data_IF_822469535074
#
_entry.id   IF_822469535074
#
_cell.length_a   1.000
_cell.length_b   1.000
_cell.length_c   1.000
_cell.angle_alpha   90.00
_cell.angle_beta   90.00
_cell.angle_gamma   90.00
#
_symmetry.space_group_name_H-M   'P 1'
#
loop_
_entity.id
_entity.type
_entity.pdbx_description
1 polymer ?
#
# COMPACT_ATOMS: atom_id res chain seq x y z
N UNK A 1 -19.92 32.18 -36.42
CA UNK A 1 -18.83 30.93 -37.18
C UNK A 1 -17.46 31.26 -36.38
N UNK A 2 -16.86 32.28 -35.21
CA UNK A 2 -15.96 32.29 -34.75
C UNK A 2 -15.49 31.81 -33.27
N UNK A 3 -16.53 30.93 -32.89
CA UNK A 3 -16.45 30.43 -31.20
C UNK A 3 -16.22 28.35 -31.47
N UNK A 4 -15.66 28.40 -32.54
CA UNK A 4 -15.35 27.05 -32.44
C UNK A 4 -13.92 26.48 -32.69
N UNK A 5 -12.89 27.65 -32.53
CA UNK A 5 -11.51 27.52 -33.18
C UNK A 5 -10.68 27.61 -31.73
N UNK A 6 -10.86 27.98 -30.86
CA UNK A 6 -10.53 28.03 -29.31
C UNK A 6 -10.44 26.68 -28.64
N UNK A 7 -10.78 25.17 -28.91
CA UNK A 7 -11.00 24.93 -28.17
C UNK A 7 -9.89 23.41 -28.69
N UNK A 8 -9.05 23.29 -30.04
CA UNK A 8 -8.25 22.58 -30.47
C UNK A 8 -6.99 23.15 -30.23
N UNK A 9 -6.34 23.89 -29.59
CA UNK A 9 -5.06 24.42 -29.28
C UNK A 9 -4.20 23.93 -27.62
N UNK A 10 -5.17 23.02 -27.46
CA UNK A 10 -4.44 22.50 -26.21
C UNK A 10 -3.59 20.56 -26.19
N UNK A 11 -3.34 20.54 -27.35
CA UNK A 11 -2.42 19.12 -27.46
C UNK A 11 -1.01 19.87 -26.94
N UNK A 12 -0.77 19.92 -25.79
CA UNK A 12 0.27 19.54 -25.38
C UNK A 12 0.69 18.64 -25.46
N UNK A 13 1.95 18.63 -25.94
CA UNK A 13 3.00 17.73 -26.56
C UNK A 13 3.62 17.21 -24.96
N UNK A 14 3.02 16.31 -24.57
CA UNK A 14 3.55 16.18 -23.21
C UNK A 14 5.30 15.78 -23.66
N UNK A 15 6.38 16.06 -23.53
CA UNK A 15 7.72 15.43 -23.57
C UNK A 15 6.95 13.79 -23.00
N UNK A 16 7.69 13.07 -23.46
CA UNK A 16 7.76 11.56 -23.14
C UNK A 16 8.02 11.50 -21.60
N UNK A 17 7.44 11.29 -20.76
CA UNK A 17 7.62 11.25 -18.95
C UNK A 17 8.99 10.50 -19.07
N UNK A 18 9.83 11.32 -18.89
CA UNK A 18 11.05 10.38 -18.27
C UNK A 18 10.83 9.62 -17.04
N UNK A 19 10.70 8.43 -17.32
CA UNK A 19 9.95 7.29 -15.99
C UNK A 19 11.57 7.38 -15.22
N UNK A 20 11.62 8.06 -14.08
CA UNK A 20 12.75 7.87 -13.36
C UNK A 20 12.21 6.76 -12.05
N UNK A 21 12.97 6.12 -11.21
CA UNK A 21 13.07 4.96 -10.53
C UNK A 21 12.16 5.50 -9.59
N UNK A 22 11.72 6.97 -9.31
CA UNK A 22 11.05 7.65 -7.99
C UNK A 22 9.83 6.99 -8.24
N UNK A 23 9.44 6.87 -9.53
CA UNK A 23 8.00 6.92 -10.36
C UNK A 23 7.37 6.15 -10.40
N UNK A 24 8.48 4.61 -10.69
CA UNK A 24 8.36 3.21 -10.91
C UNK A 24 7.73 2.52 -9.17
N UNK A 25 8.57 3.07 -8.46
CA UNK A 25 8.97 2.43 -6.50
C UNK A 25 7.08 3.19 -6.26
N UNK A 26 6.47 3.63 -6.77
CA UNK A 26 5.14 4.30 -6.55
C UNK A 26 3.89 3.22 -6.81
N UNK A 27 3.86 1.95 -7.69
CA UNK A 27 3.02 1.49 -8.09
C UNK A 27 3.26 0.27 -7.27
N UNK A 28 3.84 0.20 -6.59
CA UNK A 28 3.63 -1.54 -6.00
C UNK A 28 3.96 -1.13 -4.26
N UNK A 29 5.42 -0.38 -4.07
CA UNK A 29 5.58 0.05 -2.81
C UNK A 29 4.94 1.22 -2.09
N UNK A 30 4.85 0.73 -0.73
CA UNK A 30 4.16 1.94 -0.03
C UNK A 30 5.84 2.18 0.91
N UNK A 31 6.48 3.69 0.63
CA UNK A 31 7.11 4.15 1.18
C UNK A 31 7.13 3.59 3.16
N UNK A 32 8.40 3.70 3.59
CA UNK A 32 8.33 3.49 5.18
C UNK A 32 8.19 4.57 5.88
N UNK A 33 7.23 4.61 6.89
CA UNK A 33 6.93 5.72 7.69
C UNK A 33 7.91 6.13 8.71
N UNK A 34 8.81 6.65 8.44
CA UNK A 34 10.53 7.52 9.04
C UNK A 34 10.54 6.70 10.31
N UNK A 35 10.20 5.34 10.90
CA UNK A 35 11.01 5.06 12.27
C UNK A 35 9.58 5.49 13.45
N UNK A 36 8.65 6.18 13.10
CA UNK A 36 7.32 6.80 14.34
C UNK A 36 6.86 5.52 15.02
N UNK A 37 6.42 4.72 13.91
CA UNK A 37 6.31 3.64 15.12
C UNK A 37 7.05 2.75 15.81
N UNK A 38 8.46 2.94 16.30
CA UNK A 38 9.02 2.38 16.73
C UNK A 38 9.25 3.07 18.42
N UNK A 39 8.59 4.12 18.85
CA UNK A 39 8.03 4.15 19.89
C UNK A 39 6.96 3.86 20.52
N UNK A 40 6.29 3.33 19.98
CA UNK A 40 5.19 2.66 20.83
C UNK A 40 5.38 1.07 20.58
N UNK A 41 6.58 0.49 20.23
CA UNK A 41 6.47 -0.91 19.73
C UNK A 41 5.65 -2.03 21.02
N UNK A 42 6.13 -1.13 22.35
CA UNK A 42 5.88 -1.64 23.25
C UNK A 42 4.89 -1.80 24.14
N UNK A 43 3.84 -1.17 23.28
CA UNK A 43 2.09 -1.45 23.26
C UNK A 43 1.88 -2.48 21.90
N UNK A 44 2.36 -2.81 21.44
CA UNK A 44 1.96 -3.53 20.20
C UNK A 44 2.61 -5.65 20.80
N UNK A 45 1.71 -6.51 20.38
CA UNK A 45 1.92 -7.24 20.43
C UNK A 45 2.93 -8.12 19.07
N UNK A 46 4.20 -8.22 19.65
CA UNK A 46 5.03 -8.95 18.81
C UNK A 46 4.77 -10.58 17.86
N UNK A 47 4.46 -10.56 17.24
CA UNK A 47 4.42 -11.47 16.08
C UNK A 47 4.62 -11.97 14.96
N UNK A 48 5.27 -13.38 14.94
CA UNK A 48 5.97 -13.91 13.65
C UNK A 48 5.70 -14.55 12.72
N UNK A 49 5.80 -14.40 11.67
CA UNK A 49 4.99 -15.00 10.39
C UNK A 49 6.44 -15.43 9.47
N UNK A 50 5.86 -16.88 8.82
CA UNK A 50 6.99 -17.22 7.82
C UNK A 50 6.29 -16.78 6.65
N UNK A 51 7.13 -16.73 5.39
CA UNK A 51 6.76 -16.70 4.34
C UNK A 51 5.64 -17.28 3.87
N UNK A 52 4.87 -16.95 3.53
CA UNK A 52 3.08 -17.35 3.09
C UNK A 52 2.60 -17.55 4.33
N UNK A 53 2.71 -17.30 5.24
CA UNK A 53 1.71 -17.22 6.34
C UNK A 53 0.77 -15.92 6.49
N UNK A 54 -0.77 -16.11 6.98
CA UNK A 54 -1.78 -15.08 6.84
C UNK A 54 -1.24 -13.81 7.76
N UNK A 55 -1.36 -12.75 8.07
CA UNK A 55 -0.98 -12.06 8.51
C UNK A 55 -2.56 -11.66 8.94
N UNK A 56 -3.19 -11.18 7.91
CA UNK A 56 -4.87 -11.08 8.00
C UNK A 56 -5.22 -11.78 6.74
N UNK A 57 -6.81 -12.20 7.46
CA UNK A 57 -7.35 -13.11 6.73
C UNK A 57 -8.44 -12.03 5.76
N UNK A 58 -8.84 -12.52 4.87
CA UNK A 58 -10.00 -11.58 4.02
C UNK A 58 -11.14 -12.35 4.56
N UNK A 59 -11.79 -11.26 4.81
CA UNK A 59 -12.93 -11.21 5.44
C UNK A 59 -13.41 -10.90 6.94
N UNK A 60 -12.01 -11.21 7.97
CA UNK A 60 -12.09 -10.52 9.04
C UNK A 60 -12.23 -8.76 8.83
N UNK A 61 -12.77 -8.71 10.38
CA UNK A 61 -13.09 -7.46 10.73
C UNK A 61 -11.70 -6.97 10.93
N UNK A 62 -11.16 -5.73 11.32
CA UNK A 62 -10.31 -4.92 11.90
C UNK A 62 -9.94 -4.46 12.47
N UNK A 63 -9.63 -5.66 13.52
CA UNK A 63 -9.33 -6.05 14.88
C UNK A 63 -8.17 -4.78 15.41
N UNK A 64 -7.28 -5.41 14.64
CA UNK A 64 -5.93 -5.09 14.71
C UNK A 64 -5.11 -3.53 13.35
N UNK A 65 -4.41 -3.18 13.89
CA UNK A 65 -2.99 -2.69 13.12
C UNK A 65 -2.13 -3.13 12.89
N UNK A 66 -1.72 -3.60 11.96
CA UNK A 66 -0.51 -4.06 12.06
C UNK A 66 1.00 -3.40 11.20
N UNK A 67 2.35 -2.93 12.31
CA UNK A 67 3.14 -2.74 11.84
C UNK A 67 4.47 -3.36 11.77
N UNK A 68 4.91 -3.67 10.15
CA UNK A 68 5.85 -4.24 9.82
C UNK A 68 6.76 -4.10 9.91
N UNK A 69 7.68 -4.58 11.30
CA UNK A 69 8.87 -4.40 11.76
C UNK A 69 10.17 -5.00 10.89
N UNK A 70 10.25 -5.84 10.40
CA UNK A 70 11.38 -6.82 9.70
C UNK A 70 10.10 -7.75 8.27
N UNK A 71 11.20 -7.98 7.19
CA UNK A 71 10.28 -8.54 5.95
C UNK A 71 9.41 -7.32 5.36
N UNK A 72 8.55 -8.38 4.48
CA UNK A 72 7.80 -7.81 3.51
C UNK A 72 6.39 -8.38 3.50
N UNK A 73 5.35 -7.58 3.82
CA UNK A 73 4.19 -8.19 3.62
C UNK A 73 3.35 -7.60 2.43
N UNK A 74 2.31 -8.64 1.86
CA UNK A 74 1.59 -8.47 0.38
C UNK A 74 0.23 -8.18 0.82
N UNK A 75 -0.40 -7.22 0.24
CA UNK A 75 -1.86 -6.97 0.46
C UNK A 75 -1.87 -7.90 -1.08
N UNK A 76 -3.05 -9.16 -0.92
CA UNK A 76 -3.34 -9.76 -1.88
C UNK A 76 -5.09 -9.92 -2.22
N UNK A 77 -5.16 -10.45 -3.18
CA UNK A 77 -6.53 -10.53 -3.59
C UNK A 77 -6.95 -11.54 -4.34
N UNK A 78 -8.20 -12.28 -3.82
CA UNK A 78 -7.65 -13.89 -4.43
C UNK A 78 -9.64 -13.50 -5.42
N UNK A 79 -9.65 -13.75 -6.17
CA UNK A 79 -10.92 -13.88 -7.56
C UNK A 79 -11.79 -15.44 -6.48
N UNK A 80 -12.67 -15.57 -7.16
CA UNK A 80 -13.80 -16.29 -7.02
C UNK A 80 -13.33 -18.33 -7.96
N UNK A 81 -12.43 -18.05 -9.30
CA UNK A 81 -12.15 -18.70 -9.60
C UNK A 81 -10.28 -19.33 -9.18
N UNK A 82 -10.03 -18.73 -8.15
CA UNK A 82 -8.42 -19.06 -7.58
C UNK A 82 -7.60 -18.44 -7.99
N UNK A 83 -7.43 -17.16 -8.63
CA UNK A 83 -6.68 -16.20 -9.16
C UNK A 83 -6.05 -15.64 -8.44
N UNK A 84 -4.93 -15.42 -7.99
CA UNK A 84 -4.10 -14.12 -7.08
C UNK A 84 -3.68 -12.82 -7.40
N UNK A 85 -4.14 -11.95 -7.12
CA UNK A 85 -3.36 -10.70 -7.39
C UNK A 85 -2.82 -9.86 -6.36
N UNK A 86 -1.06 -9.85 -6.14
CA UNK A 86 -0.85 -8.91 -5.48
C UNK A 86 -1.07 -7.31 -5.91
N UNK A 87 -1.91 -6.35 -4.41
CA UNK A 87 -2.22 -5.42 -4.61
C UNK A 87 -0.94 -4.27 -4.54
N UNK A 88 -0.43 -4.83 -3.93
CA UNK A 88 0.71 -3.58 -3.32
C UNK A 88 1.64 -4.54 -2.08
N UNK A 89 2.36 -3.98 -2.11
CA UNK A 89 3.94 -4.72 -0.99
C UNK A 89 3.99 -3.67 -0.17
N UNK A 90 3.82 -4.08 1.04
CA UNK A 90 4.63 -3.00 2.18
C UNK A 90 5.93 -3.95 2.91
N UNK A 91 6.61 -2.80 3.04
CA UNK A 91 8.26 -3.52 3.66
C UNK A 91 8.09 -2.77 4.97
N UNK A 92 9.20 -3.49 6.12
CA UNK A 92 9.34 -2.69 6.73
C UNK A 92 9.47 -1.57 7.05
N UNK A 93 9.03 -0.70 8.16
CA UNK A 93 8.52 0.51 8.97
C UNK A 93 7.27 0.80 7.85
N UNK A 94 7.05 -0.21 7.70
CA UNK A 94 5.12 0.39 7.30
C UNK A 94 4.23 -0.32 7.95
N UNK A 95 2.46 0.80 8.00
CA UNK A 95 1.31 0.28 8.97
C UNK A 95 0.95 -0.69 7.86
N UNK A 96 -0.74 -1.39 7.83
CA UNK A 96 -0.91 -1.98 7.06
C UNK A 96 -2.28 -2.45 8.02
N UNK A 97 -3.38 -3.06 7.81
CA UNK A 97 -4.55 -3.12 7.96
C UNK A 97 -5.70 -2.35 8.38
N UNK A 98 -5.21 -0.77 7.74
CA UNK A 98 -6.12 0.55 8.30
C UNK A 98 -7.51 -0.08 7.47
N UNK A 99 -7.71 -0.18 6.28
CA UNK A 99 -8.98 -0.16 6.04
C UNK A 99 -10.20 -0.77 6.62
N UNK A 100 -10.14 -1.60 7.04
CA UNK A 100 -11.38 -2.70 7.53
C UNK A 100 -10.76 -1.67 9.18
N UNK A 101 -9.96 -1.83 9.84
CA UNK A 101 -10.23 -1.04 11.33
C UNK A 101 -10.67 0.45 11.06
N UNK A 102 -10.68 1.12 10.20
CA UNK A 102 -11.32 2.32 10.31
C UNK A 102 -12.71 2.74 9.79
N UNK A 103 -12.79 1.69 8.77
CA UNK A 103 -13.78 1.98 8.36
C UNK A 103 -15.17 1.04 8.52
N UNK A 104 -14.46 -0.33 9.49
CA UNK A 104 -15.60 -1.01 10.09
C UNK A 104 -16.29 -2.69 9.23
N UNK A 105 -15.63 -2.29 7.81
CA UNK A 105 -16.22 -3.19 6.64
C UNK A 105 -15.10 -4.70 7.14
N UNK A 106 -15.93 -5.61 6.63
CA UNK A 106 -14.78 -6.67 6.88
C UNK A 106 -13.47 -6.77 5.65
N UNK A 107 -11.91 -6.99 5.60
CA UNK A 107 -11.37 -7.10 5.12
C UNK A 107 -11.66 -7.61 3.52
N UNK A 108 -11.65 -7.15 2.43
CA UNK A 108 -11.93 -7.82 1.48
C UNK A 108 -10.71 -8.27 0.38
N UNK A 109 -9.53 -8.41 0.77
CA UNK A 109 -8.30 -8.38 0.98
C UNK A 109 -7.41 -9.19 1.78
N UNK A 110 -6.41 -10.30 1.62
CA UNK A 110 -5.54 -10.88 2.97
C UNK A 110 -4.23 -10.13 2.78
N UNK A 111 -3.71 -10.13 3.47
CA UNK A 111 -2.33 -9.49 4.00
C UNK A 111 -1.44 -10.96 4.38
N UNK A 112 -0.47 -11.04 3.44
CA UNK A 112 0.26 -12.30 3.62
C UNK A 112 1.83 -12.08 3.90
N UNK A 113 2.54 -12.70 4.62
CA UNK A 113 3.93 -12.59 4.55
C UNK A 113 5.18 -12.78 3.52
N UNK A 114 5.39 -11.49 2.75
CA UNK A 114 6.40 -12.35 1.43
C UNK A 114 7.38 -12.67 1.56
N UNK A 115 7.90 -12.44 2.67
CA UNK A 115 9.34 -12.62 3.07
C UNK A 115 8.92 -13.48 4.55
N UNK A 116 9.70 -13.90 5.65
CA UNK A 116 9.62 -14.25 6.90
C UNK A 116 9.86 -12.89 7.39
N UNK A 117 8.29 -12.51 8.59
CA UNK A 117 7.70 -11.65 8.97
C UNK A 117 8.38 -11.44 10.51
N UNK A 118 8.22 -10.03 10.79
CA UNK A 118 8.22 -9.89 12.45
C UNK A 118 7.16 -8.64 12.13
N UNK A 119 5.80 -8.75 12.83
CA UNK A 119 5.22 -7.88 12.90
C UNK A 119 4.94 -7.19 14.57
N UNK A 120 3.95 -5.97 14.49
CA UNK A 120 4.01 -5.57 15.62
C UNK A 120 2.03 -5.40 15.19
N UNK A 121 1.27 -6.72 16.34
CA UNK A 121 -0.23 -6.08 16.19
C UNK A 121 -0.40 -5.14 17.42
N UNK A 122 -1.15 -4.22 16.88
CA UNK A 122 -2.02 -3.19 17.74
C UNK A 122 -3.06 -3.26 17.98
N UNK A 123 -3.95 -3.66 18.79
CA UNK A 123 -5.63 -3.99 19.20
C UNK A 123 -5.94 -2.48 18.88
N UNK A 124 -7.58 -2.40 18.45
CA UNK A 124 -8.65 -1.44 17.88
C UNK A 124 -8.50 -0.48 19.62
N UNK A 125 -8.31 -0.86 20.99
CA UNK A 125 -8.79 -0.10 21.84
C UNK A 125 -7.07 0.72 22.23
N UNK A 126 -6.31 -0.26 21.88
CA UNK A 126 -4.58 0.43 22.19
C UNK A 126 -4.40 1.62 21.06
N UNK A 127 -4.96 1.39 19.91
CA UNK A 127 -4.83 2.46 18.32
C UNK A 127 -5.94 3.89 19.13
N UNK A 128 -7.35 3.76 19.28
CA UNK A 128 -7.83 4.60 19.79
C UNK A 128 -7.63 5.77 20.86
N UNK A 129 -7.29 4.65 22.26
CA UNK A 129 -7.74 5.42 23.20
C UNK A 129 -6.01 5.30 23.91
N UNK A 130 -4.96 5.08 23.06
CA UNK A 130 -3.56 5.19 23.90
C UNK A 130 -2.83 5.94 22.68
N UNK A 131 -3.15 5.82 21.77
CA UNK A 131 -1.81 5.93 20.24
C UNK A 131 -2.24 6.85 19.60
N UNK A 132 -3.38 7.30 19.21
CA UNK A 132 -3.65 8.61 18.58
C UNK A 132 -4.35 9.17 19.11
N UNK A 133 -4.67 9.82 20.49
CA UNK A 133 -4.44 10.77 22.00
C UNK A 133 -3.24 11.09 21.87
N UNK A 134 -2.73 10.30 21.86
CA UNK A 134 -1.47 11.11 22.87
C UNK A 134 -0.10 10.76 21.90
N UNK A 135 0.06 10.61 20.78
CA UNK A 135 1.27 10.31 19.75
C UNK A 135 0.23 10.71 18.23
N UNK A 136 0.19 12.51 18.51
CA UNK A 136 -0.10 12.70 16.58
C UNK A 136 1.20 12.78 15.67
N UNK A 137 2.01 12.55 15.85
CA UNK A 137 2.85 11.93 15.12
C UNK A 137 2.06 10.94 14.32
N UNK A 138 1.78 10.01 14.79
CA UNK A 138 1.74 8.49 14.65
C UNK A 138 0.31 8.93 13.56
N UNK A 139 -0.78 9.76 13.96
CA UNK A 139 -2.09 10.37 13.29
C UNK A 139 -1.53 10.52 12.26
N UNK A 140 -0.55 11.64 12.23
CA UNK A 140 -0.62 11.92 10.59
C UNK A 140 0.56 11.29 9.53
N UNK A 141 1.46 9.96 10.73
CA UNK A 141 2.09 9.25 9.81
C UNK A 141 1.13 7.84 9.45
N UNK A 142 -0.35 7.60 10.22
CA UNK A 142 -1.42 6.93 9.25
C UNK A 142 -1.76 7.91 8.18
N UNK A 143 -2.07 8.94 8.10
CA UNK A 143 -2.73 9.57 6.78
C UNK A 143 -2.09 9.48 6.13
N UNK A 144 -0.84 9.76 6.02
CA UNK A 144 0.53 9.68 5.10
C UNK A 144 0.60 8.96 4.51
N UNK A 145 0.36 7.18 4.58
CA UNK A 145 0.14 6.26 4.80
C UNK A 145 -0.96 5.84 4.12
N UNK A 146 -1.93 6.53 4.28
CA UNK A 146 -3.33 5.78 3.37
C UNK A 146 -3.34 6.48 2.06
N UNK A 147 -2.27 8.00 2.18
CA UNK A 147 -2.58 8.97 1.20
C UNK A 147 -1.70 7.92 0.13
N UNK A 148 -0.49 7.34 0.55
CA UNK A 148 0.39 6.65 -0.51
C UNK A 148 -0.71 5.33 -0.85
N UNK A 149 -0.74 4.93 0.48
CA UNK A 149 -1.61 3.42 -0.88
C UNK A 149 -2.89 3.74 -1.51
N UNK A 150 -3.17 4.74 -1.84
CA UNK A 150 -4.67 5.96 -2.58
C UNK A 150 -3.58 6.19 -3.73
N UNK A 151 -2.70 7.06 -4.03
CA UNK A 151 -1.88 6.98 -4.94
C UNK A 151 -1.33 5.56 -5.75
N UNK A 152 -1.05 4.83 -4.88
CA UNK A 152 -0.33 3.71 -5.42
C UNK A 152 -1.50 3.23 -6.18
N UNK A 153 -2.94 2.89 -5.86
CA UNK A 153 -3.88 2.32 -6.62
C UNK A 153 -4.53 3.12 -7.48
N UNK A 154 -4.51 4.63 -7.32
CA UNK A 154 -4.76 4.95 -8.48
C UNK A 154 -4.16 5.63 -9.64
N UNK A 155 -2.47 5.39 -9.44
CA UNK A 155 -1.09 4.77 -10.49
C UNK A 155 -1.90 3.89 -11.49
N UNK A 156 -2.23 2.43 -9.87
CA UNK A 156 -2.46 1.28 -11.03
C UNK A 156 -3.74 1.36 -11.69
N UNK A 157 -4.90 2.09 -11.24
CA UNK A 157 -5.51 1.77 -12.51
C UNK A 157 -5.96 3.05 -13.69
N UNK A 158 -5.08 3.94 -13.45
CA UNK A 158 -4.95 4.75 -14.90
C UNK A 158 -3.69 3.84 -15.72
N UNK A 159 -2.95 2.74 -15.19
CA UNK A 159 -2.11 1.94 -16.24
C UNK A 159 -2.79 1.12 -16.39
N UNK A 160 -3.94 -0.02 -16.00
CA UNK A 160 -4.78 -0.81 -16.44
C UNK A 160 -6.05 -0.39 -17.22
N UNK A 161 -6.19 1.12 -17.35
CA UNK A 161 -7.51 1.43 -17.90
C UNK A 161 -6.99 2.24 -19.28
N UNK A 162 -5.51 3.06 -19.43
CA UNK A 162 -5.21 3.91 -20.08
C UNK A 162 -3.67 3.85 -21.05
N UNK A 163 -2.98 3.10 -20.34
CA UNK A 163 -1.60 2.49 -20.65
C UNK A 163 -2.18 1.31 -21.37
N UNK A 164 -1.12 1.45 -22.99
CA UNK A 164 -1.10 -0.08 -23.93
C UNK A 164 -0.15 -0.81 -23.09
N UNK A 165 -0.45 -2.28 -23.33
CA UNK A 165 0.80 -3.58 -22.88
C UNK A 165 1.67 -3.19 -23.48
N UNK A 166 2.72 -2.90 -23.96
CA UNK A 166 4.30 -2.49 -24.23
C UNK A 166 4.78 -1.87 -23.11
N UNK A 167 4.37 -0.50 -22.73
CA UNK A 167 4.68 0.27 -21.39
C UNK A 167 4.53 -0.73 -20.57
N UNK A 168 3.94 -1.07 -19.85
CA UNK A 168 3.01 -1.90 -18.78
C UNK A 168 4.05 -2.92 -18.83
N UNK A 169 4.35 -3.90 -19.75
CA UNK A 169 5.57 -4.82 -19.64
C UNK A 169 6.92 -4.63 -19.15
N UNK A 170 7.24 -3.37 -19.95
CA UNK A 170 8.28 -3.10 -19.73
C UNK A 170 8.74 -2.08 -18.13
N UNK A 171 8.03 -1.79 -17.67
CA UNK A 171 7.69 -1.32 -16.10
C UNK A 171 7.43 -2.37 -15.73
N UNK A 172 6.96 -3.40 -15.84
CA UNK A 172 7.29 -4.67 -14.81
C UNK A 172 8.31 -5.43 -14.95
N UNK A 173 8.90 -5.84 -15.83
CA UNK A 173 10.40 -6.20 -16.18
C UNK A 173 11.56 -5.21 -15.20
N UNK A 174 11.01 -3.91 -15.69
CA UNK A 174 12.49 -2.72 -14.75
C UNK A 174 12.58 -3.35 -13.27
N UNK A 175 11.07 -3.29 -12.86
CA UNK A 175 10.62 -3.55 -11.20
C UNK A 175 11.62 -5.03 -11.24
N UNK A 176 10.80 -5.74 -11.85
CA UNK A 176 11.89 -6.92 -11.46
C UNK A 176 13.12 -7.38 -11.38
N UNK A 177 14.33 -6.35 -12.17
CA UNK A 177 15.18 -6.69 -12.39
C UNK A 177 15.96 -5.68 -10.83
N UNK A 178 15.23 -4.71 -10.56
CA UNK A 178 15.91 -3.96 -9.22
C UNK A 178 15.54 -5.14 -7.95
N UNK A 179 14.61 -6.11 -7.66
CA UNK A 179 14.23 -6.51 -6.72
C UNK A 179 15.37 -7.92 -6.86
N UNK A 180 16.03 -8.04 -7.60
CA UNK A 180 17.23 -9.12 -7.53
C UNK A 180 18.52 -8.61 -6.90
#
# INVERSE_FOLDING_TARGET
LFALYGIMAFAHKEAPMEMNDAKLIEFTHIPPEAGVWRQVLDLGTRLRFRKGEEIMHGGERGEYLYYVHQGEARLMRTTLDGREKILMSMRSGTVTGETPFFDEVPARSSIVAGTDCVVYAFSRDCVLHEILPNYPALTLALLHSLASKVRVLCNQSVSLSLEELPPRICRFLHLRMRDD
#
